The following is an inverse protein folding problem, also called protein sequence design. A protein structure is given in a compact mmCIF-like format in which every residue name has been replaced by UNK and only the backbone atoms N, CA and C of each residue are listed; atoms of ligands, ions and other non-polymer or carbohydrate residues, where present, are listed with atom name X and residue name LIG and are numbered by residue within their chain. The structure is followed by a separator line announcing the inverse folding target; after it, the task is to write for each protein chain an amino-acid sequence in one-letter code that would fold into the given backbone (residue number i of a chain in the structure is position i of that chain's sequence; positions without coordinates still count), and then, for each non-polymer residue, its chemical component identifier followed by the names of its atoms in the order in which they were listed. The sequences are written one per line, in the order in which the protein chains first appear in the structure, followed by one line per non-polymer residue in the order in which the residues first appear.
data_IF_852849281506
#
_entry.id   IF_852849281506
#
_cell.length_a   1.000
_cell.length_b   1.000
_cell.length_c   1.000
_cell.angle_alpha   90.00
_cell.angle_beta   90.00
_cell.angle_gamma   90.00
#
_symmetry.space_group_name_H-M   'P 1'
#
loop_
_entity.id
_entity.type
_entity.pdbx_description
1 polymer ?
#
# COMPACT_ATOMS: atom_id res chain seq x y z
N UNK A 1 -11.31 -52.25 5.67
CA UNK A 1 -11.07 -51.58 4.85
C UNK A 1 -12.07 -50.25 4.50
N UNK A 2 -12.95 -50.68 4.76
CA UNK A 2 -14.02 -49.14 4.07
C UNK A 2 -13.54 -48.44 5.01
N UNK A 3 -13.66 -48.13 6.53
CA UNK A 3 -13.95 -46.95 7.57
C UNK A 3 -12.33 -46.14 7.34
N UNK A 4 -10.99 -47.09 7.11
CA UNK A 4 -10.04 -46.26 6.94
C UNK A 4 -10.09 -45.84 5.28
N UNK A 5 -10.98 -45.99 4.92
CA UNK A 5 -11.04 -45.04 2.98
C UNK A 5 -11.64 -43.74 3.70
N UNK A 6 -12.65 -43.82 4.31
CA UNK A 6 -13.54 -42.47 4.76
C UNK A 6 -12.43 -41.97 5.55
N UNK A 7 -12.07 -42.49 6.45
CA UNK A 7 -10.93 -41.32 8.02
C UNK A 7 -9.40 -41.01 6.63
N UNK A 8 -9.24 -41.32 5.85
CA UNK A 8 -8.26 -40.87 4.46
C UNK A 8 -9.04 -39.61 4.02
N UNK A 9 -10.10 -40.03 3.30
CA UNK A 9 -11.03 -39.12 2.56
C UNK A 9 -11.34 -37.56 3.79
N UNK A 10 -11.50 -37.74 4.55
CA UNK A 10 -11.68 -36.96 5.39
C UNK A 10 -10.85 -36.23 6.16
N UNK A 11 -9.42 -36.75 6.48
CA UNK A 11 -8.25 -35.81 6.63
C UNK A 11 -7.53 -35.37 5.31
N UNK A 12 -7.48 -36.15 4.39
CA UNK A 12 -7.43 -35.27 3.27
C UNK A 12 -8.48 -33.85 2.61
N UNK A 13 -9.35 -33.97 2.62
CA UNK A 13 -10.81 -32.82 3.02
C UNK A 13 -10.12 -31.64 4.21
N UNK A 14 -9.58 -32.41 5.45
CA UNK A 14 -9.41 -31.48 6.31
C UNK A 14 -8.19 -30.72 5.87
N UNK A 15 -7.34 -31.26 4.97
CA UNK A 15 -5.67 -30.72 4.45
C UNK A 15 -6.31 -30.04 3.63
N UNK A 16 -7.06 -30.43 2.51
CA UNK A 16 -7.28 -28.80 1.60
C UNK A 16 -8.18 -28.10 2.32
N UNK A 17 -8.69 -27.81 3.63
CA UNK A 17 -9.28 -26.83 4.39
C UNK A 17 -8.16 -26.51 5.13
N UNK A 18 -6.90 -26.57 4.61
CA UNK A 18 -5.82 -25.33 5.24
C UNK A 18 -6.33 -24.09 4.93
N UNK A 19 -6.89 -23.14 5.98
CA UNK A 19 -7.69 -21.63 6.23
C UNK A 19 -6.35 -20.95 5.22
N UNK A 20 -6.59 -20.84 3.77
CA UNK A 20 -6.36 -19.84 3.05
C UNK A 20 -6.61 -18.19 4.04
N UNK A 21 -5.82 -17.65 4.79
CA UNK A 21 -5.75 -16.63 5.39
C UNK A 21 -5.42 -15.73 4.45
N UNK A 22 -6.59 -14.78 3.35
CA UNK A 22 -5.90 -13.97 2.11
C UNK A 22 -4.27 -13.73 3.44
N UNK A 23 -3.48 -13.79 2.12
CA UNK A 23 -2.05 -13.01 2.34
C UNK A 23 -2.46 -11.59 2.95
N UNK A 24 -1.86 -11.12 4.08
CA UNK A 24 -2.12 -9.85 4.56
C UNK A 24 -0.52 -9.57 4.21
N UNK A 25 -0.71 -8.76 3.16
CA UNK A 25 0.78 -8.02 2.58
C UNK A 25 1.64 -7.53 3.92
N UNK A 26 3.12 -7.40 3.82
CA UNK A 26 3.40 -7.32 5.06
C UNK A 26 4.48 -6.39 5.35
N UNK A 27 4.61 -5.44 4.20
CA UNK A 27 5.03 -4.21 3.56
C UNK A 27 4.52 -3.86 1.88
N UNK A 28 4.53 -2.78 1.80
CA UNK A 28 4.35 -1.80 0.76
C UNK A 28 5.50 -1.21 0.38
N UNK A 29 5.68 -1.12 -1.21
CA UNK A 29 6.65 -0.11 -1.75
C UNK A 29 5.79 0.82 -2.56
N UNK A 30 6.61 1.97 -3.46
CA UNK A 30 6.01 2.47 -4.09
C UNK A 30 7.60 2.44 -5.37
N UNK A 31 7.30 2.63 -6.00
CA UNK A 31 8.06 2.94 -7.26
C UNK A 31 7.22 4.44 -8.85
N UNK A 32 8.05 5.22 -8.75
CA UNK A 32 7.55 6.66 -8.83
C UNK A 32 8.39 6.92 -10.00
N UNK A 33 7.71 7.14 -11.07
CA UNK A 33 8.96 7.19 -12.90
C UNK A 33 7.84 8.77 -13.34
N UNK A 34 9.11 10.04 -13.56
CA UNK A 34 8.31 10.75 -14.19
C UNK A 34 9.47 11.04 -15.21
N UNK A 35 9.18 10.24 -16.57
CA UNK A 35 9.37 9.91 -18.17
C UNK A 35 9.90 11.08 -18.91
N UNK A 36 9.11 12.00 -19.02
CA UNK A 36 9.25 13.09 -19.37
C UNK A 36 10.71 14.58 -18.81
N UNK A 37 11.37 14.45 -19.74
CA UNK A 37 11.87 16.22 -19.56
C UNK A 37 11.42 17.27 -20.32
N UNK A 38 12.66 18.41 -19.92
CA UNK A 38 12.33 19.74 -20.44
C UNK A 38 11.29 20.45 -19.73
N UNK A 39 11.28 22.07 -19.53
CA UNK A 39 10.51 23.24 -18.94
C UNK A 39 9.09 22.56 -19.61
N UNK A 40 8.50 22.69 -20.56
CA UNK A 40 7.28 22.36 -21.12
C UNK A 40 6.40 21.05 -20.61
N UNK A 41 7.11 20.14 -20.19
CA UNK A 41 6.86 18.88 -18.74
C UNK A 41 6.77 18.86 -17.85
N UNK A 42 7.02 19.78 -16.98
CA UNK A 42 6.41 20.37 -15.93
C UNK A 42 5.99 19.85 -14.64
N UNK A 43 4.74 19.54 -15.30
CA UNK A 43 3.46 18.54 -14.56
C UNK A 43 3.77 17.37 -14.51
N UNK A 44 4.92 16.56 -15.26
CA UNK A 44 4.73 15.37 -15.17
C UNK A 44 5.85 15.02 -14.32
N UNK A 45 7.01 15.83 -13.86
CA UNK A 45 7.55 16.23 -12.49
C UNK A 45 6.49 16.38 -11.24
N UNK A 46 6.18 17.36 -11.39
CA UNK A 46 5.35 17.52 -10.21
C UNK A 46 4.18 16.58 -9.76
N UNK A 47 3.89 16.22 -10.74
CA UNK A 47 2.98 14.94 -10.71
C UNK A 47 3.59 13.59 -10.04
N UNK A 48 4.47 13.20 -10.07
CA UNK A 48 5.45 12.16 -10.04
C UNK A 48 5.66 12.58 -8.26
N UNK A 49 6.24 14.19 -7.85
CA UNK A 49 6.36 14.06 -6.67
C UNK A 49 5.29 14.13 -5.85
N UNK A 50 4.25 14.67 -6.52
CA UNK A 50 2.61 14.62 -5.60
C UNK A 50 2.07 12.98 -4.99
N UNK A 51 2.66 12.30 -5.74
CA UNK A 51 2.37 10.76 -5.50
C UNK A 51 3.27 10.31 -4.92
N UNK A 52 4.60 10.90 -4.50
CA UNK A 52 5.74 10.64 -3.42
C UNK A 52 5.34 11.12 -2.31
N UNK A 53 4.75 12.46 -2.26
CA UNK A 53 4.03 13.07 -0.98
C UNK A 53 3.05 12.38 -0.69
N UNK A 54 2.12 12.02 -1.13
CA UNK A 54 0.46 10.92 -0.85
C UNK A 54 1.48 9.98 0.00
N UNK A 55 2.59 9.27 -0.49
CA UNK A 55 2.74 7.61 0.22
C UNK A 55 3.48 8.19 1.50
N UNK A 56 4.37 9.30 1.01
CA UNK A 56 5.06 9.18 2.57
C UNK A 56 3.78 9.91 3.70
N UNK A 57 3.03 10.86 2.97
CA UNK A 57 2.29 11.00 4.02
C UNK A 57 1.19 10.23 4.64
N UNK A 58 0.88 8.80 3.82
CA UNK A 58 -0.19 7.81 4.47
C UNK A 58 0.95 6.58 5.20
N UNK A 59 2.96 6.81 4.99
CA UNK A 59 3.58 6.74 5.83
C UNK A 59 4.63 5.51 5.23
N UNK A 60 4.74 5.61 4.10
CA UNK A 60 5.91 4.47 3.28
C UNK A 60 7.06 5.03 3.53
N UNK A 61 7.66 4.79 4.12
CA UNK A 61 9.46 4.91 4.18
C UNK A 61 10.03 5.33 2.83
N UNK A 62 11.06 6.58 3.11
CA UNK A 62 11.60 6.30 1.22
C UNK A 62 12.57 5.37 1.12
N UNK A 63 12.96 4.34 2.26
CA UNK A 63 13.96 3.33 2.10
C UNK A 63 12.65 1.91 1.59
N UNK A 64 11.51 2.49 0.82
CA UNK A 64 10.62 1.61 -0.07
C UNK A 64 9.83 2.32 -1.05
N UNK A 65 10.51 4.46 -1.49
CA UNK A 65 10.17 4.46 -2.53
C UNK A 65 11.15 4.48 -3.46
N UNK A 66 11.03 4.23 -4.34
CA UNK A 66 12.16 4.03 -5.76
C UNK A 66 11.46 5.23 -6.26
N UNK A 67 12.22 6.50 -5.95
CA UNK A 67 12.16 8.06 -7.10
C UNK A 67 12.89 8.50 -8.07
N UNK A 68 11.98 7.87 -9.89
CA UNK A 68 12.83 8.26 -10.76
C UNK A 68 12.57 9.50 -11.50
N UNK A 69 13.42 10.98 -11.62
CA UNK A 69 12.99 11.81 -11.94
C UNK A 69 13.86 12.32 -13.15
N UNK A 70 13.41 12.31 -14.92
CA UNK A 70 14.29 12.70 -15.81
C UNK A 70 14.39 13.52 -16.09
N UNK A 71 14.24 14.85 -15.15
CA UNK A 71 14.99 16.19 -15.24
C UNK A 71 15.00 16.64 -14.16
N UNK A 72 15.54 17.91 -13.68
CA UNK A 72 15.36 18.45 -12.79
C UNK A 72 14.58 19.77 -13.16
N UNK A 73 13.66 20.28 -12.85
CA UNK A 73 12.92 21.51 -13.07
C UNK A 73 12.55 22.76 -11.82
N UNK A 74 13.17 21.72 -10.48
CA UNK A 74 13.54 22.71 -9.43
C UNK A 74 15.09 24.01 -9.75
N UNK A 75 15.50 23.01 -10.16
CA UNK A 75 17.29 24.12 -11.20
C UNK A 75 17.25 24.31 -12.17
N UNK A 76 16.16 24.60 -12.85
CA UNK A 76 15.94 25.07 -14.26
C UNK A 76 16.10 26.45 -14.28
N UNK A 77 16.88 26.89 -15.32
CA UNK A 77 17.14 28.00 -15.29
C UNK A 77 15.87 29.12 -15.72
N UNK A 78 15.01 28.56 -15.91
CA UNK A 78 13.43 29.42 -16.58
C UNK A 78 12.66 29.10 -15.01
N UNK A 79 13.14 28.48 -14.02
CA UNK A 79 12.24 28.49 -13.07
C UNK A 79 12.15 29.69 -11.93
N UNK A 80 11.21 31.14 -11.99
CA UNK A 80 11.13 31.47 -10.96
C UNK A 80 11.19 31.85 -9.56
N UNK A 81 10.97 30.10 -8.99
CA UNK A 81 10.76 29.71 -7.98
C UNK A 81 12.35 28.73 -7.99
N UNK A 82 13.61 29.21 -7.77
CA UNK A 82 14.53 28.26 -7.88
C UNK A 82 15.18 27.02 -6.48
N UNK A 83 15.03 25.89 -6.39
CA UNK A 83 14.83 24.73 -5.33
C UNK A 83 13.22 24.43 -5.79
N UNK A 84 12.20 24.89 -5.97
CA UNK A 84 10.55 24.46 -5.37
C UNK A 84 10.38 24.16 -7.03
N UNK A 85 9.06 23.46 -6.25
CA UNK A 85 8.50 22.40 -7.20
C UNK A 85 6.84 22.67 -7.31
N UNK A 86 5.80 22.89 -7.98
CA UNK A 86 4.38 23.43 -7.11
C UNK A 86 3.70 22.80 -8.22
N UNK A 87 2.59 22.11 -7.99
CA UNK A 87 1.47 21.71 -8.47
C UNK A 87 -0.20 22.19 -8.48
N UNK A 88 0.02 23.71 -8.32
CA UNK A 88 -0.88 24.59 -8.38
C UNK A 88 -0.92 25.85 -7.96
N UNK A 89 -1.19 26.45 -8.85
CA UNK A 89 -1.26 27.84 -8.78
C UNK A 89 -1.33 28.91 -7.48
N UNK A 90 -2.01 28.45 -6.47
CA UNK A 90 -1.61 29.07 -5.46
C UNK A 90 -0.23 29.02 -4.88
N UNK A 91 0.39 27.99 -5.00
CA UNK A 91 1.73 27.26 -4.97
C UNK A 91 1.52 27.46 -3.22
N UNK A 92 0.55 26.65 -2.64
CA UNK A 92 0.09 26.94 -1.33
C UNK A 92 1.24 25.57 -0.60
N UNK A 93 2.07 24.83 -1.77
CA UNK A 93 2.72 23.71 -1.31
C UNK A 93 4.31 23.37 -2.31
N UNK A 94 5.33 23.37 -1.80
CA UNK A 94 6.17 23.07 -2.30
C UNK A 94 6.63 21.72 -2.39
N UNK A 95 6.73 21.17 -3.59
CA UNK A 95 6.40 19.71 -3.28
C UNK A 95 8.44 19.09 -3.81
N UNK A 96 9.27 19.66 -3.87
CA UNK A 96 10.32 19.42 -3.77
C UNK A 96 10.79 19.85 -2.82
N UNK A 97 11.78 20.53 -1.70
CA UNK A 97 11.72 21.00 -1.06
C UNK A 97 13.27 20.36 -0.21
N UNK A 98 13.50 19.64 1.17
CA UNK A 98 14.41 19.00 2.20
C UNK A 98 14.26 17.41 1.89
N UNK A 99 13.21 17.24 1.71
CA UNK A 99 12.75 15.97 2.58
C UNK A 99 12.45 15.21 0.80
N UNK A 100 12.60 15.21 -0.13
CA UNK A 100 12.25 14.58 -1.27
C UNK A 100 14.35 13.83 -1.94
N UNK A 101 13.92 12.53 -1.72
CA UNK A 101 15.25 11.59 -2.13
C UNK A 101 14.60 11.14 -3.47
N UNK A 102 15.73 10.98 -4.06
CA UNK A 102 15.59 11.03 -6.00
C UNK A 102 16.77 9.73 -6.27
N UNK A 103 16.05 8.59 -6.03
CA UNK A 103 17.22 7.38 -6.73
C UNK A 103 17.26 7.33 -8.34
N UNK A 104 17.06 7.64 -9.11
CA UNK A 104 17.18 7.69 -10.25
C UNK A 104 16.88 9.21 -10.99
N UNK A 105 18.41 9.84 -10.90
CA UNK A 105 18.37 11.68 -11.84
C UNK A 105 18.45 11.95 -13.01
N UNK A 106 17.87 12.66 -13.84
CA UNK A 106 18.17 12.87 -15.18
C UNK A 106 18.63 11.70 -16.13
N UNK A 107 19.64 11.56 -16.75
CA UNK A 107 20.18 10.64 -17.85
C UNK A 107 19.88 9.03 -16.72
N UNK A 108 19.95 8.96 -15.56
CA UNK A 108 19.30 7.46 -15.07
C UNK A 108 18.24 6.99 -14.90
N UNK A 109 17.35 7.91 -15.59
CA UNK A 109 16.03 7.21 -15.74
C UNK A 109 15.96 6.36 -17.22
N UNK A 110 16.34 6.02 -17.39
CA UNK A 110 16.29 4.96 -18.62
C UNK A 110 15.45 3.75 -18.73
N UNK A 111 14.47 3.46 -19.63
CA UNK A 111 13.99 1.81 -20.03
C UNK A 111 14.84 1.06 -19.65
N UNK A 112 16.31 0.65 -19.51
CA UNK A 112 17.22 -0.02 -19.73
C UNK A 112 16.92 -0.65 -17.51
N UNK A 113 17.13 0.52 -16.74
CA UNK A 113 17.71 0.95 -15.68
C UNK A 113 16.03 0.58 -14.97
N UNK A 114 14.96 1.13 -15.46
CA UNK A 114 13.66 0.74 -15.24
C UNK A 114 13.50 -0.96 -14.90
N UNK A 115 13.81 -1.62 -16.14
CA UNK A 115 13.66 -2.89 -16.63
C UNK A 115 14.82 -3.82 -15.16
N UNK A 116 15.85 -3.26 -15.46
CA UNK A 116 16.78 -4.05 -14.17
C UNK A 116 16.43 -3.84 -12.71
N UNK A 117 15.33 -2.09 -12.59
CA UNK A 117 14.93 -2.15 -10.82
C UNK A 117 13.61 -3.38 -11.38
N UNK A 118 12.86 -3.25 -11.90
CA UNK A 118 12.24 -4.37 -11.73
C UNK A 118 12.39 -6.04 -11.74
N UNK A 119 13.09 -6.07 -12.22
CA UNK A 119 13.64 -7.90 -12.78
C UNK A 119 15.14 -7.80 -11.87
N UNK A 120 15.26 -6.79 -10.75
CA UNK A 120 16.54 -7.19 -10.13
C UNK A 120 17.90 -7.70 -10.82
N UNK A 121 18.08 -6.90 -12.15
CA UNK A 121 19.24 -7.69 -13.14
C UNK A 121 20.43 -6.62 -12.62
N UNK A 122 21.06 -6.82 -11.40
CA UNK A 122 22.11 -5.72 -10.92
C UNK A 122 23.13 -6.92 -10.41
N UNK A 123 24.42 -6.41 -10.57
CA UNK A 123 25.89 -7.01 -9.90
C UNK A 123 25.24 -6.49 -8.82
N UNK A 124 26.41 -6.85 -7.85
CA UNK A 124 26.68 -6.44 -6.35
C UNK A 124 26.60 -4.99 -6.14
N UNK A 125 27.83 -4.60 -7.31
CA UNK A 125 28.37 -3.06 -7.09
C UNK A 125 26.47 -2.26 -6.68
N UNK A 126 25.33 -2.57 -6.90
CA UNK A 126 24.13 -1.21 -7.35
C UNK A 126 24.08 -0.81 -5.82
N UNK A 127 23.84 0.25 -5.47
CA UNK A 127 23.13 0.90 -3.88
C UNK A 127 21.96 -0.03 -3.66
N UNK A 128 21.86 -0.12 -2.70
CA UNK A 128 20.55 -1.03 -1.92
C UNK A 128 19.39 0.31 -1.89
N UNK A 129 19.52 1.31 -2.23
CA UNK A 129 18.78 2.51 -2.42
C UNK A 129 17.96 2.01 -3.56
N UNK A 130 18.63 2.07 -4.85
CA UNK A 130 18.56 1.75 -6.00
C UNK A 130 18.25 0.55 -6.80
N UNK A 131 17.67 -0.35 -5.32
CA UNK A 131 16.75 -1.58 -6.09
C UNK A 131 15.61 -1.74 -5.22
N UNK A 132 14.61 -2.15 -6.01
CA UNK A 132 14.09 -2.70 -5.31
C UNK A 132 13.58 -4.08 -4.40
N UNK A 133 13.93 -3.76 -3.61
CA UNK A 133 13.77 -5.24 -2.25
C UNK A 133 12.74 -6.12 -2.34
N UNK A 134 11.46 -6.35 -2.57
CA UNK A 134 10.54 -6.91 -2.59
C UNK A 134 10.53 -8.35 -3.01
N UNK A 135 9.35 -8.86 -2.09
CA UNK A 135 9.24 -10.23 -1.97
C UNK A 135 7.96 -10.31 -2.00
N UNK A 136 7.58 -11.93 -1.67
CA UNK A 136 5.78 -12.57 -2.17
C UNK A 136 4.85 -12.15 -1.38
N UNK A 137 5.65 -10.97 -0.33
CA UNK A 137 4.65 -10.43 0.67
C UNK A 137 4.72 -9.04 0.09
N UNK A 138 5.05 -8.36 -0.62
CA UNK A 138 5.16 -7.20 -0.56
C UNK A 138 3.91 -6.78 -1.98
N UNK A 139 3.19 -5.38 -1.47
CA UNK A 139 2.43 -4.61 -2.23
C UNK A 139 3.01 -3.76 -3.07
N UNK A 140 2.96 -3.26 -4.38
CA UNK A 140 4.09 -2.76 -4.92
C UNK A 140 2.69 -1.75 -5.88
N UNK A 141 3.08 -0.57 -5.45
CA UNK A 141 2.49 0.79 -6.21
C UNK A 141 3.33 1.31 -7.48
N UNK A 142 2.64 0.83 -8.54
CA UNK A 142 3.83 1.82 -9.55
C UNK A 142 2.95 2.75 -10.61
N UNK A 143 3.85 3.97 -10.34
CA UNK A 143 3.68 5.12 -10.99
C UNK A 143 4.34 5.52 -12.05
N UNK A 144 2.92 6.29 -13.01
CA UNK A 144 4.32 6.42 -14.15
C UNK A 144 3.62 7.35 -15.27
N UNK A 145 4.36 8.43 -15.29
CA UNK A 145 3.77 9.63 -15.74
C UNK A 145 4.44 9.97 -16.95
N UNK A 146 4.10 10.77 -18.38
CA UNK A 146 4.89 11.34 -19.46
C UNK A 146 4.46 11.16 -20.62
N UNK A 147 4.76 11.44 -21.79
CA UNK A 147 4.32 11.05 -23.27
C UNK A 147 3.91 10.19 -23.77
N UNK A 148 3.61 9.34 -24.04
CA UNK A 148 2.98 7.99 -24.45
C UNK A 148 2.22 7.94 -25.77
N UNK A 149 1.73 6.72 -26.34
CA UNK A 149 0.69 6.62 -27.53
C UNK A 149 0.27 4.93 -27.43
N UNK A 150 -0.20 4.64 -28.20
CA UNK A 150 -0.79 2.92 -28.42
C UNK A 150 0.54 2.37 -28.09
N UNK A 151 0.22 1.34 -27.11
CA UNK A 151 1.70 0.38 -26.65
C UNK A 151 2.81 0.77 -26.18
N UNK A 152 3.00 2.48 -26.02
CA UNK A 152 4.51 3.10 -25.50
C UNK A 152 4.30 3.70 -24.73
N UNK A 153 5.32 3.63 -24.08
CA UNK A 153 5.24 5.63 -23.08
C UNK A 153 7.00 5.88 -23.34
N UNK A 154 7.08 7.21 -23.57
CA UNK A 154 8.76 7.83 -23.94
C UNK A 154 9.58 7.84 -22.61
N UNK A 155 10.80 7.50 -22.63
CA UNK A 155 11.75 7.97 -21.64
C UNK A 155 12.58 8.80 -22.45
N UNK A 156 13.11 10.15 -21.60
CA UNK A 156 13.91 10.73 -21.70
C UNK A 156 13.84 11.72 -23.07
N UNK A 157 12.74 11.95 -23.38
CA UNK A 157 12.59 11.97 -25.11
C UNK A 157 12.97 11.58 -26.55
N UNK A 158 13.37 10.64 -26.66
CA UNK A 158 14.60 9.66 -27.27
C UNK A 158 14.64 7.90 -27.17
N UNK A 159 13.94 7.81 -25.84
CA UNK A 159 13.33 6.03 -25.71
C UNK A 159 12.19 5.60 -25.72
N UNK A 160 11.90 4.62 -25.47
CA UNK A 160 10.11 4.11 -25.42
C UNK A 160 10.24 2.90 -24.92
N UNK A 161 9.65 2.88 -23.87
CA UNK A 161 9.37 1.29 -23.47
C UNK A 161 7.75 0.85 -24.05
N UNK A 162 7.88 -0.39 -24.05
CA UNK A 162 6.16 -1.17 -25.04
C UNK A 162 5.84 -1.60 -23.46
N UNK A 163 4.38 -1.95 -23.65
CA UNK A 163 3.36 -2.25 -22.66
C UNK A 163 4.13 -3.84 -22.83
N UNK A 164 4.83 -4.58 -23.85
CA UNK A 164 5.48 -5.74 -23.95
C UNK A 164 6.37 -5.77 -22.52
N UNK A 165 7.01 -4.66 -22.76
CA UNK A 165 8.28 -5.25 -22.35
C UNK A 165 7.81 -4.77 -20.42
N UNK A 166 6.73 -4.29 -19.78
CA UNK A 166 6.54 -4.00 -18.75
C UNK A 166 5.98 -5.32 -18.46
N UNK A 167 4.66 -6.14 -19.46
CA UNK A 167 5.07 -7.55 -19.26
C UNK A 167 5.47 -8.49 -18.74
N UNK A 168 6.37 -8.48 -19.67
CA UNK A 168 7.71 -9.18 -19.61
C UNK A 168 8.54 -9.35 -18.07
N UNK A 169 8.66 -8.16 -17.60
CA UNK A 169 9.35 -7.79 -16.51
C UNK A 169 8.68 -8.39 -15.12
N UNK A 170 6.87 -8.26 -15.35
CA UNK A 170 6.24 -8.58 -14.17
C UNK A 170 6.11 -9.92 -14.05
N UNK A 171 6.26 -10.72 -15.44
CA UNK A 171 6.38 -12.46 -15.66
C UNK A 171 7.62 -12.91 -14.84
N UNK A 172 8.66 -11.90 -14.99
CA UNK A 172 10.26 -12.32 -14.39
C UNK A 172 9.77 -11.93 -12.74
N UNK A 173 9.29 -10.87 -12.23
CA UNK A 173 8.93 -10.67 -10.66
C UNK A 173 8.26 -11.63 -10.54
N UNK A 174 6.90 -12.49 -10.90
CA UNK A 174 6.18 -13.37 -10.58
C UNK A 174 6.88 -14.88 -9.78
N UNK A 175 7.26 -14.70 -11.57
CA UNK A 175 8.20 -16.36 -11.38
C UNK A 175 9.56 -16.25 -10.45
N UNK A 176 10.27 -14.91 -10.20
CA UNK A 176 10.92 -14.81 -8.89
C UNK A 176 10.33 -14.82 -7.30
N UNK A 177 9.34 -14.67 -7.57
CA UNK A 177 8.26 -14.36 -6.31
C UNK A 177 8.74 -12.84 -5.64
N UNK A 178 8.53 -11.94 -6.27
CA UNK A 178 8.83 -10.16 -5.60
C UNK A 178 7.97 -9.26 -5.89
N UNK A 179 6.72 -10.19 -5.95
CA UNK A 179 5.41 -9.34 -5.18
C UNK A 179 4.14 -10.30 -5.04
N UNK A 180 3.35 -9.80 -3.72
CA UNK A 180 2.29 -10.52 -3.98
C UNK A 180 1.18 -10.05 -4.34
N UNK A 181 1.10 -8.52 -4.44
CA UNK A 181 0.17 -7.71 -5.69
C UNK A 181 1.03 -6.54 -6.46
N UNK A 182 0.53 -6.48 -7.30
CA UNK A 182 0.88 -4.95 -8.18
C UNK A 182 -0.24 -4.14 -8.41
N UNK A 183 -0.56 -3.17 -8.10
CA UNK A 183 -1.02 -1.95 -8.46
C UNK A 183 -0.59 -0.87 -9.37
N UNK A 184 -0.34 -1.20 -10.71
CA UNK A 184 -0.01 -0.31 -11.80
C UNK A 184 -0.80 1.02 -12.55
N UNK A 185 -0.15 2.40 -12.29
CA UNK A 185 -1.06 3.57 -12.55
C UNK A 185 0.22 4.59 -13.43
N UNK A 186 -0.99 4.71 -14.50
CA UNK A 186 -0.38 5.24 -15.45
C UNK A 186 -0.91 6.14 -16.16
N UNK A 187 -0.59 7.91 -15.85
CA UNK A 187 -0.50 8.67 -16.74
C UNK A 187 0.02 9.36 -18.02
N UNK A 188 -0.56 9.04 -19.06
CA UNK A 188 -0.38 9.67 -20.43
C UNK A 188 -1.37 9.18 -21.72
N UNK A 189 -1.21 9.77 -22.66
CA UNK A 189 -1.96 9.51 -23.87
C UNK A 189 -1.77 7.64 -24.43
N UNK A 190 -3.56 7.71 -24.49
CA UNK A 190 -3.67 6.01 -24.59
C UNK A 190 -3.05 5.58 -23.54
N UNK A 191 -2.96 5.85 -22.21
CA UNK A 191 -2.43 4.70 -20.84
C UNK A 191 -3.03 3.12 -20.95
N UNK A 192 -4.18 2.97 -21.20
CA UNK A 192 -5.17 2.20 -21.12
C UNK A 192 -4.81 0.89 -22.46
N UNK A 193 -4.09 1.34 -22.92
CA UNK A 193 -2.66 0.36 -24.29
C UNK A 193 -1.57 -0.08 -23.36
N UNK A 194 -1.19 0.20 -22.37
CA UNK A 194 -0.04 -0.01 -21.68
C UNK A 194 0.09 -1.15 -21.01
N UNK A 195 -1.40 -1.37 -20.05
CA UNK A 195 -1.36 -2.42 -19.48
C UNK A 195 -1.94 -3.78 -20.29
N UNK A 196 -2.57 -3.30 -21.70
CA UNK A 196 -3.33 -4.21 -22.49
C UNK A 196 -2.09 -5.93 -22.50
N UNK A 197 -1.02 -5.78 -22.63
CA UNK A 197 -0.10 -6.76 -22.73
C UNK A 197 0.14 -8.06 -21.79
N UNK A 198 -0.51 -7.40 -20.13
CA UNK A 198 -0.17 -7.78 -19.07
C UNK A 198 -0.69 -9.46 -19.42
N UNK A 199 -0.18 -10.87 -18.46
CA UNK A 199 -0.54 -11.61 -18.42
C UNK A 199 -0.50 -12.42 -17.29
N UNK A 200 0.77 -11.20 -16.31
CA UNK A 200 0.94 -11.96 -15.14
C UNK A 200 -0.23 -11.81 -14.01
N UNK A 201 -0.37 -12.61 -12.96
CA UNK A 201 -1.69 -12.84 -11.96
C UNK A 201 -1.03 -11.66 -10.69
N UNK A 202 -2.44 -11.16 -10.11
CA UNK A 202 -2.31 -10.39 -9.20
C UNK A 202 -1.74 -8.76 -9.24
N UNK A 203 -1.75 -8.37 -10.88
CA UNK A 203 -1.94 -7.46 -11.16
C UNK A 203 -3.02 -6.52 -11.19
N UNK A 204 -3.55 -5.37 -10.73
CA UNK A 204 -4.41 -4.40 -10.38
C UNK A 204 -3.90 -3.43 -11.80
N UNK A 205 -4.32 -2.84 -12.68
CA UNK A 205 -3.95 -1.50 -13.56
C UNK A 205 -5.23 -0.60 -14.07
N UNK A 206 -4.36 0.61 -13.89
CA UNK A 206 -5.38 2.13 -14.41
C UNK A 206 -4.44 2.57 -15.02
N UNK A 207 -5.30 3.33 -16.05
CA UNK A 207 -4.59 4.31 -17.15
C UNK A 207 -5.69 5.51 -17.57
N UNK A 208 -5.02 6.74 -17.78
CA UNK A 208 -6.02 8.12 -17.68
C UNK A 208 -6.63 8.14 -18.82
N UNK A 209 -6.51 7.71 -19.69
CA UNK A 209 -6.97 7.82 -21.53
C UNK A 209 -7.47 6.42 -22.02
N UNK A 210 -7.95 6.19 -23.04
CA UNK A 210 -8.35 4.91 -23.92
C UNK A 210 -7.54 4.90 -25.00
N UNK A 211 -7.27 4.06 -25.73
CA UNK A 211 -7.02 3.73 -27.11
C UNK A 211 -7.32 5.23 -28.35
N UNK A 212 -6.90 5.53 -28.87
CA UNK A 212 -7.26 7.13 -29.73
C UNK A 212 -7.79 8.10 -28.76
N UNK A 213 -7.32 8.66 -27.27
CA UNK A 213 -7.44 9.61 -26.47
C UNK A 213 -6.67 9.89 -25.77
N UNK A 214 -6.43 11.22 -25.85
CA UNK A 214 -5.44 11.70 -25.22
C UNK A 214 -5.78 12.06 -23.89
N UNK A 215 -4.21 11.97 -22.76
CA UNK A 215 -4.39 12.73 -21.46
C UNK A 215 -4.68 14.25 -21.69
N UNK A 216 -4.83 14.82 -20.74
CA UNK A 216 -5.19 16.15 -20.61
C UNK A 216 -4.45 16.71 -19.60
N UNK A 217 -3.80 18.30 -19.78
CA UNK A 217 -3.09 19.19 -18.57
C UNK A 217 -4.49 19.41 -17.33
N UNK A 218 -4.46 19.95 -16.51
CA UNK A 218 -5.39 20.33 -15.83
C UNK A 218 -5.48 22.07 -15.96
N UNK A 219 -4.16 22.54 -15.62
CA UNK A 219 -4.37 24.24 -15.43
C UNK A 219 -2.61 24.19 -15.57
N UNK A 220 -2.56 25.85 -15.88
CA UNK A 220 -1.06 26.27 -15.67
C UNK A 220 -0.79 27.74 -14.56
N UNK A 221 0.24 27.19 -13.97
CA UNK A 221 0.79 28.47 -13.44
C UNK A 221 1.54 29.79 -14.50
N UNK A 222 0.88 31.22 -13.69
CA UNK A 222 1.55 31.84 -14.85
C UNK A 222 2.48 32.78 -14.88
N UNK A 223 3.19 32.67 -14.04
CA UNK A 223 4.52 32.61 -13.23
C UNK A 223 5.69 31.26 -13.66
N UNK A 224 5.13 30.47 -13.42
CA UNK A 224 5.90 29.14 -13.93
C UNK A 224 5.97 29.08 -15.33
N UNK A 225 4.95 29.87 -16.17
CA UNK A 225 4.73 29.88 -17.77
C UNK A 225 4.18 28.53 -18.27
N UNK A 226 3.68 27.26 -17.50
CA UNK A 226 3.66 26.18 -17.85
C UNK A 226 2.52 25.36 -17.35
N UNK A 227 1.58 24.05 -17.25
CA UNK A 227 0.97 23.44 -16.93
C UNK A 227 1.32 22.96 -15.94
N UNK A 228 1.54 23.16 -14.91
CA UNK A 228 1.63 22.38 -13.63
C UNK A 228 1.42 21.33 -12.95
N UNK A 229 0.25 20.27 -13.53
CA UNK A 229 -0.52 19.43 -12.92
C UNK A 229 -1.28 18.53 -14.09
N UNK A 230 -1.64 17.71 -14.43
CA UNK A 230 -2.43 16.54 -15.27
C UNK A 230 -3.48 16.02 -14.50
N UNK A 231 -4.53 16.25 -15.73
CA UNK A 231 -5.81 16.28 -14.88
C UNK A 231 -6.22 14.75 -14.35
N UNK A 232 -6.08 13.56 -14.54
CA UNK A 232 -6.37 12.36 -14.13
C UNK A 232 -5.42 12.25 -12.75
N UNK A 233 -4.24 12.83 -12.58
CA UNK A 233 -3.19 12.96 -11.36
C UNK A 233 -3.84 13.94 -10.49
N UNK A 234 -4.18 15.28 -11.12
CA UNK A 234 -5.03 16.15 -10.11
C UNK A 234 -6.18 16.00 -9.42
N UNK A 235 -7.07 14.98 -10.38
CA UNK A 235 -8.58 14.24 -9.33
C UNK A 235 -8.23 12.96 -8.58
N UNK A 236 -6.96 12.06 -9.10
CA UNK A 236 -6.24 11.53 -7.91
C UNK A 236 -6.44 11.56 -6.85
N UNK A 237 -5.19 13.12 -6.55
CA UNK A 237 -4.99 13.44 -5.51
C UNK A 237 -5.89 14.06 -4.74
N UNK A 238 -6.56 15.00 -5.50
CA UNK A 238 -8.07 15.39 -4.80
C UNK A 238 -8.84 14.30 -3.39
N UNK A 239 -8.79 13.25 -4.45
CA UNK A 239 -9.23 11.99 -3.59
C UNK A 239 -8.54 11.69 -2.55
N UNK A 240 -7.37 11.79 -3.07
CA UNK A 240 -6.17 10.65 -1.99
C UNK A 240 -6.00 11.86 -0.92
N UNK A 241 -6.35 13.21 -0.81
CA UNK A 241 -5.90 13.92 0.24
C UNK A 241 -6.91 13.94 1.14
N UNK A 242 -8.37 13.02 0.97
CA UNK A 242 -9.23 12.88 2.40
C UNK A 242 -9.10 11.84 2.63
N UNK A 243 -7.85 10.72 2.57
CA UNK A 243 -7.58 9.37 2.62
C UNK A 243 -6.31 9.74 3.64
N UNK A 244 -6.98 9.21 4.68
CA UNK A 244 -5.98 8.74 6.34
C UNK A 244 -5.50 7.50 6.46
N UNK A 245 -4.06 7.51 7.35
CA UNK A 245 -4.02 6.13 7.44
C UNK A 245 -4.72 5.31 8.30
N UNK A 246 -6.32 5.21 8.88
CA UNK A 246 -6.95 4.56 9.29
C UNK A 246 -8.41 4.28 7.77
N UNK A 247 -8.20 5.17 7.22
CA UNK A 247 -9.25 5.16 6.21
C UNK A 247 -10.17 3.90 5.64
N UNK A 248 -11.42 3.58 5.66
CA UNK A 248 -11.68 2.35 4.88
C UNK A 248 -12.40 2.31 3.76
N UNK A 249 -12.09 3.40 2.38
CA UNK A 249 -12.25 3.48 1.28
C UNK A 249 -11.27 2.56 0.54
N UNK A 250 -12.71 2.50 -0.52
CA UNK A 250 -11.68 1.30 -1.13
C UNK A 250 -11.09 1.99 -2.44
N UNK A 251 -10.47 0.89 -3.37
CA UNK A 251 -10.26 1.28 -4.48
C UNK A 251 -11.18 1.11 -5.62
N UNK A 252 -12.02 0.82 -5.34
CA UNK A 252 -13.35 1.59 -6.67
C UNK A 252 -14.16 2.36 -5.95
N UNK A 253 -14.03 2.93 -4.91
CA UNK A 253 -14.40 4.47 -4.46
C UNK A 253 -13.17 5.45 -4.98
N UNK A 254 -11.72 5.16 -5.07
CA UNK A 254 -11.15 5.79 -6.29
C UNK A 254 -11.33 5.42 -7.77
N UNK A 255 -11.66 4.41 -8.53
CA UNK A 255 -11.99 4.30 -9.43
C UNK A 255 -13.28 5.13 -10.03
N UNK A 256 -14.71 5.31 -9.20
CA UNK A 256 -15.39 5.51 -9.33
C UNK A 256 -15.63 7.19 -9.09
N UNK A 257 -14.20 7.62 -8.45
CA UNK A 257 -14.32 9.01 -8.64
C UNK A 257 -14.30 9.75 -9.98
N UNK A 258 -13.46 9.14 -10.86
CA UNK A 258 -13.09 10.10 -12.18
C UNK A 258 -14.51 9.62 -12.97
N UNK A 259 -14.46 11.04 -13.60
CA UNK A 259 -15.25 11.17 -14.56
C UNK A 259 -15.11 11.91 -15.26
N UNK A 260 -15.20 11.70 -17.03
CA UNK A 260 -14.95 12.28 -17.69
C UNK A 260 -15.26 13.66 -18.00
N UNK A 261 -16.06 14.30 -17.02
CA UNK A 261 -16.46 15.82 -16.88
C UNK A 261 -14.81 16.74 -16.19
N UNK A 262 -14.57 15.41 -15.20
CA UNK A 262 -13.35 15.79 -14.43
C UNK A 262 -11.93 15.78 -15.06
N UNK A 263 -12.07 14.40 -15.62
CA UNK A 263 -10.47 14.08 -16.59
C UNK A 263 -10.13 14.57 -17.76
N UNK A 264 -11.55 14.77 -18.57
CA UNK A 264 -11.44 14.97 -20.18
C UNK A 264 -11.06 13.74 -20.69
N UNK A 265 -10.97 12.38 -20.48
CA UNK A 265 -10.72 11.24 -21.05
C UNK A 265 -11.04 10.20 -20.25
N UNK A 266 -11.41 9.33 -20.77
CA UNK A 266 -12.34 7.99 -20.09
C UNK A 266 -10.71 6.85 -19.21
N UNK A 267 -11.26 7.11 -18.08
CA UNK A 267 -9.88 6.09 -17.26
C UNK A 267 -10.35 4.83 -17.61
N UNK A 268 -9.63 3.77 -17.63
CA UNK A 268 -10.01 2.62 -17.50
C UNK A 268 -9.09 2.08 -16.79
N UNK A 269 -9.72 0.53 -16.14
CA UNK A 269 -9.61 0.14 -15.18
C UNK A 269 -9.36 -1.38 -15.92
N UNK A 270 -8.30 -1.98 -15.10
CA UNK A 270 -8.18 -3.56 -15.57
C UNK A 270 -8.01 -4.41 -14.15
N UNK A 271 -8.98 -5.46 -14.53
CA UNK A 271 -9.14 -6.46 -13.21
C UNK A 271 -8.92 -7.82 -13.47
N UNK A 272 -9.02 -8.73 -14.81
CA UNK A 272 -8.95 -9.78 -14.81
C UNK A 272 -7.89 -10.61 -14.66
N UNK A 273 -6.64 -9.67 -14.35
CA UNK A 273 -5.41 -10.65 -13.70
C UNK A 273 -5.37 -10.27 -11.85
N UNK A 274 -6.33 -9.66 -11.74
CA UNK A 274 -6.63 -9.28 -9.66
C UNK A 274 -7.86 -10.22 -9.24
N UNK A 275 -7.34 -10.76 -8.93
CA UNK A 275 -8.10 -11.99 -8.04
C UNK A 275 -9.11 -11.02 -6.89
N UNK A 276 -8.69 -10.12 -6.17
CA UNK A 276 -9.74 -9.57 -5.27
C UNK A 276 -10.30 -8.26 -6.00
N UNK A 277 -12.09 -8.41 -5.53
CA UNK A 277 -13.05 -7.26 -5.73
C UNK A 277 -12.11 -5.80 -5.36
N UNK A 278 -12.12 -4.82 -6.10
CA UNK A 278 -11.73 -3.93 -5.61
C UNK A 278 -12.90 -2.86 -4.84
N UNK A 279 -13.87 -3.48 -4.66
CA UNK A 279 -14.44 -2.64 -3.32
C UNK A 279 -14.33 -3.13 -1.96
N UNK A 280 -13.35 -4.25 -2.20
CA UNK A 280 -12.84 -4.69 -0.36
C UNK A 280 -11.47 -4.60 -0.67
N UNK A 281 -11.14 -3.95 -1.55
CA UNK A 281 -9.64 -3.43 -1.27
C UNK A 281 -9.36 -2.26 -0.68
N UNK A 282 -8.57 -2.04 0.09
CA UNK A 282 -8.55 -0.58 0.59
C UNK A 282 -7.72 -0.12 0.10
N UNK A 283 -7.72 1.48 -0.08
CA UNK A 283 -6.44 2.75 -0.91
C UNK A 283 -4.84 1.90 -0.01
N UNK A 284 -5.24 2.21 1.12
CA UNK A 284 -4.18 1.71 2.22
C UNK A 284 -3.47 0.60 1.77
N UNK A 285 -4.02 -0.40 0.94
CA UNK A 285 -3.52 -1.83 0.57
C UNK A 285 -2.27 -1.54 -0.10
N UNK A 286 -1.97 -0.42 -0.98
CA UNK A 286 -1.00 -0.34 -1.62
C UNK A 286 -0.01 1.28 -1.25
N UNK A 287 -0.80 2.06 -0.79
CA UNK A 287 -0.05 3.58 -0.82
C UNK A 287 -0.26 3.75 1.51
N UNK A 288 -0.43 2.72 2.06
CA UNK A 288 -0.50 3.05 3.27
C UNK A 288 0.83 2.53 3.92
N UNK A 289 0.88 2.42 5.33
CA UNK A 289 1.96 2.23 5.66
C UNK A 289 1.55 0.65 6.57
N UNK A 290 2.36 -0.59 6.46
CA UNK A 290 1.75 -1.48 6.83
C UNK A 290 2.48 -1.56 8.12
N UNK A 291 1.45 -1.71 9.33
CA UNK A 291 2.03 -1.59 10.98
C UNK A 291 1.90 -2.81 11.61
N UNK A 292 2.31 -3.56 11.58
CA UNK A 292 1.89 -5.10 12.36
C UNK A 292 2.35 -4.84 13.58
N UNK A 293 0.99 -4.52 14.04
CA UNK A 293 1.17 -4.79 15.92
C UNK A 293 0.92 -5.60 16.20
N UNK A 294 2.74 -6.23 16.65
CA UNK A 294 2.24 -7.56 17.51
C UNK A 294 2.11 -6.88 19.00
N UNK A 295 1.01 -7.16 19.32
CA UNK A 295 0.44 -7.20 20.47
C UNK A 295 1.32 -8.03 21.77
N UNK A 296 2.04 -7.57 21.98
CA UNK A 296 2.73 -7.96 22.91
C UNK A 296 1.87 -8.81 24.20
N UNK A 297 2.14 -10.05 24.07
CA UNK A 297 1.74 -10.89 25.17
C UNK A 297 2.46 -11.18 26.60
N UNK A 298 3.37 -10.03 26.64
CA UNK A 298 4.33 -10.45 28.06
C UNK A 298 3.35 -9.57 28.98
N UNK A 299 3.09 -10.28 30.31
CA UNK A 299 2.43 -9.73 31.31
C UNK A 299 2.52 -9.13 32.04
N UNK A 300 3.25 -7.63 31.58
CA UNK A 300 3.39 -6.31 32.39
C UNK A 300 4.00 -5.74 33.68
N UNK A 301 2.76 -6.55 34.14
CA UNK A 301 2.35 -7.13 35.79
C UNK A 301 3.82 -7.84 36.37
N UNK A 302 4.04 -8.51 36.12
CA UNK A 302 4.90 -9.67 35.98
C UNK A 302 6.47 -8.86 36.31
N UNK A 303 6.96 -8.23 35.00
CA UNK A 303 7.92 -7.50 34.86
C UNK A 303 8.08 -6.42 36.06
N UNK A 304 7.24 -5.24 36.33
CA UNK A 304 7.04 -4.70 37.28
C UNK A 304 7.21 -5.15 38.57
N UNK A 305 6.39 -6.23 38.58
CA UNK A 305 6.30 -6.84 39.93
C UNK A 305 8.08 -7.40 40.67
N UNK A 306 8.64 -8.00 39.00
CA UNK A 306 10.20 -8.53 39.25
C UNK A 306 11.05 -7.31 39.57
N UNK A 307 11.02 -5.99 39.09
CA UNK A 307 11.41 -4.96 39.39
C UNK A 307 11.70 -4.46 40.75
N UNK A 308 10.39 -4.64 41.26
CA UNK A 308 10.00 -4.48 42.90
C UNK A 308 10.19 -5.43 43.87
N UNK A 309 10.80 -7.02 43.32
CA UNK A 309 11.30 -7.83 44.40
C UNK A 309 12.89 -7.83 44.82
N UNK A 310 13.83 -7.14 43.63
CA UNK A 310 14.88 -7.92 43.79
C UNK A 310 15.43 -6.67 44.18
N UNK A 311 14.94 -5.71 44.90
CA UNK A 311 15.35 -4.56 45.83
C UNK A 311 15.09 -4.79 47.30
N UNK A 312 15.46 -5.49 48.00
CA UNK A 312 15.63 -5.85 49.38
C UNK A 312 16.94 -6.02 49.65
N UNK A 313 17.64 -4.78 49.44
CA UNK A 313 19.23 -4.47 49.63
C UNK A 313 19.63 -2.94 49.08
N UNK A 314 19.85 -2.04 50.37
CA UNK A 314 20.81 -1.10 49.40
C UNK A 314 21.04 -0.01 47.79
N UNK A 315 20.59 0.93 48.06
CA UNK A 315 21.11 2.68 47.61
C UNK A 315 21.17 2.35 46.24
N UNK A 316 20.82 3.48 45.56
CA UNK A 316 21.74 4.31 44.90
C UNK A 316 21.03 4.78 43.72
N UNK A 317 19.97 3.74 43.21
CA UNK A 317 19.75 3.82 41.38
C UNK A 317 18.78 5.06 40.84
N UNK A 318 17.86 4.81 41.39
CA UNK A 318 16.56 5.44 41.59
C UNK A 318 16.96 7.35 41.63
N UNK A 319 17.31 8.10 42.48
CA UNK A 319 17.57 9.21 42.79
C UNK A 319 18.70 9.84 41.50
N UNK A 320 19.51 8.74 40.50
CA UNK A 320 20.79 8.88 40.15
C UNK A 320 19.58 9.54 38.67
N UNK A 321 18.44 9.03 37.95
CA UNK A 321 17.72 9.21 37.40
C UNK A 321 17.32 10.38 37.03
N UNK A 322 16.41 10.61 38.48
CA UNK A 322 15.68 11.62 38.68
C UNK A 322 16.83 12.86 38.63
N UNK A 323 18.12 12.95 38.67
CA UNK A 323 18.60 14.36 39.14
C UNK A 323 19.31 14.44 37.92
N UNK A 324 19.75 13.51 36.80
CA UNK A 324 19.87 13.39 35.35
C UNK A 324 18.94 14.28 34.55
N UNK A 325 17.66 13.87 35.31
CA UNK A 325 16.56 14.38 34.08
C UNK A 325 16.60 15.93 34.84
N UNK A 326 16.37 16.35 35.69
CA UNK A 326 16.67 17.81 36.52
C UNK A 326 18.00 18.55 36.02
N UNK A 327 19.00 17.81 36.20
CA UNK A 327 20.64 18.76 35.91
C UNK A 327 20.82 18.90 34.36
N UNK A 328 19.87 18.29 33.76
CA UNK A 328 19.47 18.03 31.99
C UNK A 328 18.68 19.23 31.60
N UNK A 329 17.94 20.21 32.52
CA UNK A 329 17.19 20.99 32.83
C UNK A 329 17.74 22.56 32.24
N UNK A 330 18.41 22.17 33.65
CA UNK A 330 19.59 23.59 34.76
C UNK A 330 20.16 24.14 33.47
N UNK A 331 20.84 23.43 32.80
CA UNK A 331 22.00 23.53 32.20
C UNK A 331 22.13 24.65 30.76
N UNK A 332 21.05 24.89 29.87
CA UNK A 332 20.35 25.86 29.20
C UNK A 332 19.59 27.21 29.19
N UNK A 333 20.62 28.17 30.23
CA UNK A 333 19.87 29.10 30.05
C UNK A 333 20.36 30.52 29.54
N UNK A 334 19.41 31.50 28.63
CA UNK A 334 19.98 32.28 27.84
C UNK A 334 20.55 32.35 27.09
N UNK A 335 20.82 33.36 25.42
CA UNK A 335 19.27 33.91 25.01
C UNK A 335 19.24 33.89 23.16
N UNK A 336 19.22 34.09 22.72
CA UNK A 336 17.71 35.46 22.04
C UNK A 336 17.01 34.51 21.30
N UNK A 337 15.54 35.11 20.31
CA UNK A 337 14.81 36.47 20.90
C UNK A 337 13.93 35.73 20.11
N UNK A 338 12.84 37.19 19.72
CA UNK A 338 11.21 37.57 19.17
C UNK A 338 10.36 36.03 19.28
N UNK A 339 10.12 35.69 20.78
CA UNK A 339 8.98 34.78 21.33
C UNK A 339 8.10 35.81 22.07
N UNK A 340 7.64 37.14 22.05
CA UNK A 340 6.86 37.58 23.19
C UNK A 340 5.55 38.10 22.35
N UNK A 341 4.76 36.91 22.33
CA UNK A 341 2.90 38.07 22.36
C UNK A 341 2.51 35.97 22.53
N UNK A 342 2.36 35.52 23.51
CA UNK A 342 1.47 34.81 24.15
C UNK A 342 0.84 35.25 25.67
N UNK A 343 -0.01 36.29 25.48
CA UNK A 343 -0.56 37.28 26.46
C UNK A 343 -2.64 35.99 26.63
N UNK A 344 -2.57 36.00 27.70
CA UNK A 344 -3.93 35.16 28.38
C UNK A 344 -4.94 34.59 26.92
N UNK A 345 -4.72 33.44 27.73
CA UNK A 345 -6.03 32.85 27.00
C UNK A 345 -7.20 31.71 28.33
N UNK A 346 -7.72 32.41 28.64
CA UNK A 346 -8.43 31.95 30.26
C UNK A 346 -8.70 30.25 30.11
N UNK A 347 -8.04 29.97 30.84
CA UNK A 347 -8.32 28.21 31.20
C UNK A 347 -9.74 28.07 31.90
N UNK A 348 -10.86 28.34 31.01
CA UNK A 348 -12.33 27.60 31.02
C UNK A 348 -12.89 26.26 31.70
N UNK A 349 -12.33 25.74 32.25
CA UNK A 349 -13.35 24.55 33.43
C UNK A 349 -14.47 24.03 32.48
N UNK A 350 -13.82 22.91 31.64
CA UNK A 350 -14.63 21.85 31.48
C UNK A 350 -14.92 20.61 32.00
N UNK A 351 -15.94 20.47 33.32
CA UNK A 351 -15.84 19.04 33.91
C UNK A 351 -16.84 18.16 32.68
N UNK A 352 -16.70 16.61 32.71
CA UNK A 352 -16.73 15.80 32.10
C UNK A 352 -15.76 15.70 30.58
N UNK A 353 -15.71 14.87 30.53
CA UNK A 353 -16.01 13.02 30.70
C UNK A 353 -14.94 12.24 31.40
N UNK A 354 -14.94 11.76 32.67
CA UNK A 354 -14.28 10.60 32.97
C UNK A 354 -14.64 9.12 32.09
N UNK A 355 -13.30 8.55 31.28
CA UNK A 355 -13.50 7.70 30.89
C UNK A 355 -13.99 6.47 31.79
N UNK A 356 -14.57 6.04 32.90
CA UNK A 356 -14.86 4.73 33.55
C UNK A 356 -14.58 3.44 32.84
N UNK A 357 -13.48 2.54 33.08
CA UNK A 357 -13.61 1.79 32.15
C UNK A 357 -14.31 0.34 32.96
N UNK A 358 -15.46 -0.04 32.72
CA UNK A 358 -16.16 -0.92 32.95
C UNK A 358 -15.69 -2.75 33.13
N UNK A 359 -15.15 -2.84 33.49
CA UNK A 359 -14.36 -4.10 33.67
C UNK A 359 -15.00 -5.18 33.35
N UNK A 360 -16.24 -5.44 33.15
CA UNK A 360 -17.44 -6.37 33.42
C UNK A 360 -17.90 -6.97 32.13
N UNK A 361 -18.08 -6.23 30.99
CA UNK A 361 -18.64 -6.29 30.03
C UNK A 361 -18.07 -7.20 28.70
N UNK A 362 -16.92 -8.28 28.97
CA UNK A 362 -16.38 -8.97 28.69
C UNK A 362 -16.60 -10.28 28.69
N UNK A 363 -17.86 -10.91 28.23
CA UNK A 363 -18.15 -11.77 27.85
C UNK A 363 -19.61 -12.25 26.52
N UNK A 364 -18.67 -12.16 25.36
CA UNK A 364 -19.31 -12.19 24.47
C UNK A 364 -19.70 -13.62 24.36
N UNK A 365 -20.70 -14.44 24.47
CA UNK A 365 -21.06 -16.20 24.06
C UNK A 365 -21.56 -16.54 22.79
N UNK A 366 -20.59 -17.25 22.59
CA UNK A 366 -19.48 -18.37 21.57
C UNK A 366 -21.37 -19.06 21.39
N UNK A 367 -21.96 -18.50 20.51
CA UNK A 367 -22.68 -19.52 19.44
C UNK A 367 -22.06 -20.29 18.54
N UNK A 368 -21.85 -21.59 19.42
CA UNK A 368 -21.47 -22.54 18.61
C UNK A 368 -22.33 -23.16 17.34
N UNK A 369 -21.93 -22.09 16.01
CA UNK A 369 -22.39 -22.66 14.76
C UNK A 369 -21.90 -23.84 14.32
N UNK A 370 -22.35 -24.98 14.93
CA UNK A 370 -22.14 -26.31 14.63
C UNK A 370 -22.53 -26.33 12.71
N UNK A 371 -21.35 -26.82 12.10
CA UNK A 371 -21.94 -26.45 10.70
C UNK A 371 -23.18 -27.38 10.01
N UNK A 372 -24.23 -27.35 9.54
CA UNK A 372 -25.72 -27.75 9.22
C UNK A 372 -25.12 -28.78 8.57
N UNK A 373 -24.17 -28.84 7.57
CA UNK A 373 -23.60 -29.82 7.02
C UNK A 373 -23.01 -31.05 7.81
N UNK A 374 -22.95 -30.89 8.97
CA UNK A 374 -22.31 -31.85 10.55
C UNK A 374 -24.01 -32.81 10.88
N UNK A 375 -24.45 -31.64 11.05
CA UNK A 375 -25.94 -32.61 11.54
C UNK A 375 -26.77 -33.36 10.13
N UNK A 376 -26.61 -33.03 8.70
CA UNK A 376 -26.65 -33.86 7.53
C UNK A 376 -25.69 -34.99 7.78
N UNK A 377 -24.55 -34.90 7.77
CA UNK A 377 -24.08 -35.73 7.78
C UNK A 377 -23.97 -37.33 8.70
N UNK A 378 -24.19 -36.65 9.83
CA UNK A 378 -24.94 -37.56 11.00
C UNK A 378 -26.09 -38.64 11.04
N UNK A 379 -27.09 -37.73 9.84
CA UNK A 379 -28.25 -37.96 10.03
C UNK A 379 -28.50 -38.91 8.93
N UNK A 380 -27.13 -38.85 8.01
CA UNK A 380 -27.28 -40.15 6.82
C UNK A 380 -26.66 -41.14 7.38
N UNK A 381 -25.33 -41.06 8.35
CA UNK A 381 -24.89 -42.27 8.90
C UNK A 381 -25.84 -43.29 9.88
N UNK A 382 -26.72 -42.46 10.62
CA UNK A 382 -27.81 -43.11 11.06
C UNK A 382 -28.82 -43.75 10.64
N UNK A 383 -29.29 -43.21 9.10
CA UNK A 383 -30.15 -43.78 8.69
C UNK A 383 -29.44 -45.09 7.39
N UNK A 384 -28.34 -44.72 7.27
CA UNK A 384 -27.57 -45.96 6.76
C UNK A 384 -27.34 -47.19 7.37
N UNK A 385 -26.85 -46.80 8.87
CA UNK A 385 -26.50 -48.17 9.63
C UNK A 385 -27.88 -48.39 10.00
N UNK A 386 -28.74 -47.79 10.37
CA UNK A 386 -29.97 -48.98 10.57
C UNK A 386 -30.72 -49.63 9.15
N UNK A 387 -30.71 -49.23 8.21
CA UNK A 387 -30.71 -49.69 6.97
C UNK A 387 -29.92 -51.41 6.69
N UNK A 388 -28.99 -50.83 7.24
CA UNK A 388 -28.37 -52.43 7.12
C UNK A 388 -28.55 -52.93 8.26
N UNK A 389 -28.90 -53.00 9.45
CA UNK A 389 -29.90 -53.49 10.10
C UNK A 389 -30.41 -54.44 9.66
N UNK A 390 -31.57 -53.62 8.61
CA UNK A 390 -32.67 -54.39 8.37
C UNK A 390 -32.85 -55.49 7.02
N UNK A 391 -31.59 -55.26 7.05
CA UNK A 391 -31.30 -56.52 5.55
C UNK A 391 -30.53 -57.42 6.67
N UNK A 392 -29.84 -57.53 7.25
CA UNK A 392 -29.59 -58.80 7.70
C UNK A 392 -30.49 -59.71 8.46
N UNK A 393 -31.50 -59.28 8.89
CA UNK A 393 -32.47 -59.99 9.63
C UNK A 393 -33.35 -60.36 9.45
N UNK A 394 -32.99 -60.13 7.66
CA UNK A 394 -34.24 -61.18 6.84
C UNK A 394 -33.53 -62.01 6.01
N UNK A 395 -32.39 -62.33 6.42
CA UNK A 395 -31.58 -63.73 5.33
C UNK A 395 -31.73 -64.52 6.31
N UNK A 396 -31.96 -64.83 7.27
CA UNK A 396 -31.52 -65.41 8.21
C UNK A 396 -32.30 -66.89 8.19
N UNK A 397 -33.90 -66.60 6.97
CA UNK A 397 -34.75 -67.37 7.51
C UNK A 397 -35.53 -67.97 6.46
N UNK A 398 -34.75 -68.79 5.86
CA UNK A 398 -34.79 -69.39 4.28
C UNK A 398 -34.30 -69.96 3.74
N UNK A 399 -33.66 -71.54 4.65
CA UNK A 399 -33.32 -72.81 3.96
C UNK A 399 -33.81 -74.10 5.15
N UNK A 400 -34.87 -74.56 4.84
CA UNK A 400 -35.54 -75.98 5.92
C UNK A 400 -36.65 -76.38 5.04
N UNK A 401 -36.56 -77.19 3.50
CA UNK A 401 -37.71 -78.11 3.39
C UNK A 401 -36.95 -78.59 2.18
#
# INVERSE_FOLDING_TARGET
MRLITYLTTIVVLCVLQVVRADPAHTNNWAVLVCTSRFWFNYRHMANTLSMYRTVKRLGIPDSRIILMLSDDVACNSRNLFPGSVFNNQDRALDLYGESVEVDYKGYEVTVENFIRLLTDRWGEEQPKSKRLLTDENSNIFIYMTGHGGADFLKFQDAEEIASHDIADAFAQMHEKKRYNEIFFMIDTCQANSMYSKFYSPNVLAVGSSRLDESSYSHHSDVEVGVAVIDRFTYYTLDFMENIEKNSSLSLQDLFDSYTFEKVHSHVGVRTDLYHRDPSKVLVTDFFGSVKHIVKDMHDQDNDFQAVLKDHDGTDGYTDHIVNLALSKNERNPVESSKAVSVGLATLRRSERSVVTFDKSKGKAKWSAVVPISILLGLLVLTLSTQSQNNLSSRTATAHSF
#
